data_IF_505354952002
#
_entry.id   IF_505354952002
#
_cell.length_a   1.000
_cell.length_b   1.000
_cell.length_c   1.000
_cell.angle_alpha   90.00
_cell.angle_beta   90.00
_cell.angle_gamma   90.00
#
_symmetry.space_group_name_H-M   'P 1'
#
loop_
_entity.id
_entity.type
_entity.pdbx_description
1 polymer ?
#
# COMPACT_ATOMS: atom_id res chain seq x y z
N UNK A 1 -31.36 -7.52 29.03
CA UNK A 1 -31.23 -6.29 27.99
C UNK A 1 -29.56 -5.75 28.61
N UNK A 2 -28.40 -6.27 29.38
CA UNK A 2 -27.51 -5.86 29.18
C UNK A 2 -26.29 -6.15 28.22
N UNK A 3 -26.77 -7.52 28.34
CA UNK A 3 -25.81 -8.62 27.61
C UNK A 3 -25.97 -7.72 25.70
N UNK A 4 -27.07 -8.02 25.64
CA UNK A 4 -27.21 -7.54 24.42
C UNK A 4 -26.36 -6.21 24.01
N UNK A 5 -26.90 -4.71 24.68
CA UNK A 5 -26.30 -3.77 24.74
C UNK A 5 -24.88 -3.45 24.65
N UNK A 6 -24.71 -4.51 25.53
CA UNK A 6 -23.07 -4.93 25.62
C UNK A 6 -22.18 -5.70 24.41
N UNK A 7 -22.79 -6.63 23.99
CA UNK A 7 -22.03 -7.11 22.51
C UNK A 7 -22.34 -5.71 21.30
N UNK A 8 -23.44 -5.22 21.47
CA UNK A 8 -23.79 -4.47 20.36
C UNK A 8 -22.81 -3.06 20.77
N UNK A 9 -22.25 -2.57 21.56
CA UNK A 9 -21.43 -1.78 21.93
C UNK A 9 -19.97 -2.20 21.39
N UNK A 10 -19.65 -3.73 21.69
CA UNK A 10 -18.05 -4.32 21.34
C UNK A 10 -18.24 -4.11 19.71
N UNK A 11 -19.16 -4.49 19.21
CA UNK A 11 -19.49 -4.96 17.63
C UNK A 11 -19.37 -3.67 17.02
N UNK A 12 -20.00 -2.06 18.01
CA UNK A 12 -19.52 -0.64 17.07
C UNK A 12 -18.39 -0.10 17.18
N UNK A 13 -17.57 -0.35 18.27
CA UNK A 13 -16.31 -0.01 18.76
C UNK A 13 -15.00 -1.20 17.46
N UNK A 14 -15.24 -1.89 17.53
CA UNK A 14 -14.56 -2.91 16.47
C UNK A 14 -14.65 -2.34 15.02
N UNK A 15 -15.53 -2.35 14.57
CA UNK A 15 -16.17 -1.76 13.69
C UNK A 15 -15.56 -0.19 13.27
N UNK A 16 -15.46 0.56 14.61
CA UNK A 16 -14.90 1.98 14.25
C UNK A 16 -13.90 1.94 14.22
N UNK A 17 -12.94 0.90 14.97
CA UNK A 17 -11.31 0.65 15.03
C UNK A 17 -11.00 0.09 13.30
N UNK A 18 -12.01 -0.86 12.66
CA UNK A 18 -11.74 -1.47 11.55
C UNK A 18 -11.39 -0.18 10.64
N UNK A 19 -12.56 0.68 10.63
CA UNK A 19 -12.87 1.68 9.48
C UNK A 19 -11.50 2.98 10.03
N UNK A 20 -11.29 2.95 10.91
CA UNK A 20 -9.97 3.83 11.04
C UNK A 20 -8.36 2.91 10.41
N UNK A 21 -8.40 2.16 10.92
CA UNK A 21 -7.32 1.27 9.68
C UNK A 21 -7.41 1.35 8.80
N UNK A 22 -8.38 0.86 8.15
CA UNK A 22 -8.50 1.04 6.58
C UNK A 22 -8.57 2.42 5.93
N UNK A 23 -9.03 3.71 6.97
CA UNK A 23 -8.96 4.96 6.36
C UNK A 23 -7.21 5.59 6.28
N UNK A 24 -6.55 4.22 7.32
CA UNK A 24 -5.02 5.26 7.31
C UNK A 24 -4.03 4.53 6.13
N UNK A 25 -4.58 3.17 5.79
CA UNK A 25 -4.17 2.59 5.16
C UNK A 25 -4.66 3.22 3.52
N UNK A 26 -5.43 3.64 3.17
CA UNK A 26 -5.87 4.38 1.96
C UNK A 26 -5.04 5.45 1.76
N UNK A 27 -5.08 6.45 2.66
CA UNK A 27 -3.83 7.79 2.88
C UNK A 27 -2.50 7.75 2.89
N UNK A 28 -2.28 6.39 3.16
CA UNK A 28 -0.58 6.03 3.03
C UNK A 28 -0.42 5.43 1.87
N UNK A 29 -1.45 4.83 0.93
CA UNK A 29 -1.02 3.81 0.15
C UNK A 29 -1.48 5.34 -1.31
N UNK A 30 -2.45 5.98 -1.12
CA UNK A 30 -2.48 6.61 -2.46
C UNK A 30 -1.30 7.55 -2.88
N UNK A 31 -0.57 7.85 -2.10
CA UNK A 31 0.31 8.90 -2.50
C UNK A 31 1.29 8.15 -3.39
N UNK A 32 1.80 7.10 -2.64
CA UNK A 32 2.37 5.50 -3.07
C UNK A 32 2.60 5.25 -4.32
N UNK A 33 1.12 4.94 -4.40
CA UNK A 33 0.35 4.45 -5.80
C UNK A 33 0.43 5.39 -6.74
N UNK A 34 -0.15 6.54 -6.80
CA UNK A 34 -0.20 7.93 -7.85
C UNK A 34 1.43 8.18 -8.26
N UNK A 35 2.31 8.31 -7.08
CA UNK A 35 3.76 8.88 -7.74
C UNK A 35 4.44 7.69 -8.80
N UNK A 36 3.97 6.46 -7.94
CA UNK A 36 4.39 5.49 -8.69
C UNK A 36 4.13 4.85 -10.02
N UNK A 37 3.13 5.64 -10.16
CA UNK A 37 2.50 5.43 -11.51
C UNK A 37 2.85 6.35 -12.48
N UNK A 38 2.71 7.78 -12.01
CA UNK A 38 3.36 9.20 -12.58
C UNK A 38 4.81 8.99 -12.66
N UNK A 39 5.81 8.52 -12.24
CA UNK A 39 7.24 7.74 -12.18
C UNK A 39 7.07 7.01 -13.44
N UNK A 40 6.48 6.37 -13.14
CA UNK A 40 6.77 4.66 -14.55
C UNK A 40 6.24 5.01 -15.74
N UNK A 41 4.96 5.79 -15.42
CA UNK A 41 4.75 7.07 -16.73
C UNK A 41 5.86 7.76 -17.72
N UNK A 42 6.45 8.92 -16.82
CA UNK A 42 7.48 9.73 -17.25
C UNK A 42 8.87 8.84 -17.68
N UNK A 43 9.21 7.62 -16.73
CA UNK A 43 10.31 6.30 -17.29
C UNK A 43 10.15 6.25 -19.10
N UNK A 44 8.60 5.73 -19.30
CA UNK A 44 8.01 5.24 -20.63
C UNK A 44 8.34 6.68 -21.19
N UNK A 45 8.07 7.51 -21.24
CA UNK A 45 8.11 8.58 -22.48
C UNK A 45 9.86 8.93 -22.31
N UNK A 46 10.90 8.51 -21.91
CA UNK A 46 11.52 8.84 -22.03
C UNK A 46 12.85 9.27 -21.33
N UNK A 47 12.01 9.72 -20.20
CA UNK A 47 12.67 10.61 -19.00
C UNK A 47 13.85 9.55 -18.36
N UNK A 48 14.69 10.42 -18.21
CA UNK A 48 15.88 9.59 -17.04
C UNK A 48 15.46 8.82 -16.21
N UNK A 49 15.82 7.94 -15.31
CA UNK A 49 16.20 7.87 -13.94
C UNK A 49 16.37 8.75 -13.17
N UNK A 50 15.65 8.73 -12.17
CA UNK A 50 15.92 10.12 -10.96
C UNK A 50 16.23 9.44 -9.26
N UNK A 51 17.32 9.31 -9.07
CA UNK A 51 17.24 8.50 -7.52
C UNK A 51 16.93 9.23 -6.68
N UNK A 52 16.51 10.09 -6.64
CA UNK A 52 15.60 11.02 -5.53
C UNK A 52 14.08 11.02 -5.74
N UNK A 53 13.38 10.92 -6.33
CA UNK A 53 12.10 10.25 -6.93
C UNK A 53 12.22 9.09 -6.45
N UNK A 54 12.93 8.08 -6.43
CA UNK A 54 12.99 6.33 -6.01
C UNK A 54 13.18 6.15 -4.69
N UNK A 55 14.26 7.10 -4.45
CA UNK A 55 14.19 7.78 -2.62
C UNK A 55 12.81 8.07 -2.12
N UNK A 56 12.39 8.66 -2.47
CA UNK A 56 10.60 9.28 -2.12
C UNK A 56 9.39 7.86 -2.56
N UNK A 57 10.02 7.62 -3.16
CA UNK A 57 9.06 6.33 -3.95
C UNK A 57 9.38 5.14 -2.10
N UNK A 58 10.53 4.99 -1.96
CA UNK A 58 11.05 3.92 -1.23
C UNK A 58 10.14 4.57 0.13
N UNK A 59 10.44 5.68 0.52
CA UNK A 59 10.32 6.37 1.44
C UNK A 59 8.33 6.24 1.52
N UNK A 60 7.70 6.20 0.65
CA UNK A 60 6.18 6.32 0.80
C UNK A 60 5.78 4.80 1.07
N UNK A 61 6.25 4.07 -0.08
CA UNK A 61 6.50 2.51 0.45
C UNK A 61 6.39 2.03 1.62
N UNK A 62 7.27 2.22 2.21
CA UNK A 62 7.95 2.12 3.72
C UNK A 62 6.84 2.24 4.57
N UNK A 63 6.48 3.71 4.40
CA UNK A 63 5.42 4.08 5.39
C UNK A 63 4.08 4.00 5.29
N UNK A 64 3.79 3.02 4.22
CA UNK A 64 2.50 2.33 3.79
C UNK A 64 2.53 1.31 4.22
N UNK A 65 3.85 0.58 4.21
CA UNK A 65 3.89 -0.99 4.84
C UNK A 65 3.61 -1.10 6.70
N UNK A 66 3.82 0.31 6.82
CA UNK A 66 3.57 0.32 8.58
C UNK A 66 2.15 0.70 8.51
N UNK A 67 1.45 1.28 8.10
CA UNK A 67 -0.16 1.96 8.14
C UNK A 67 -0.86 0.51 8.12
N UNK A 68 -0.96 0.27 6.76
CA UNK A 68 -1.01 -1.16 6.26
C UNK A 68 -1.11 -2.28 7.49
N UNK A 69 0.06 -2.94 8.59
CA UNK A 69 0.37 -3.68 8.98
C UNK A 69 -1.00 -4.15 9.89
N UNK A 70 -1.98 -3.20 10.40
CA UNK A 70 -2.43 -3.19 11.42
C UNK A 70 -3.67 -4.01 10.99
N UNK A 71 -4.14 -3.93 9.16
CA UNK A 71 -5.26 -4.09 8.85
C UNK A 71 -4.88 -5.53 7.87
N UNK A 72 -4.01 -5.34 7.61
CA UNK A 72 -3.44 -6.74 6.27
C UNK A 72 -2.17 -6.91 6.45
N UNK A 73 -1.93 -8.24 7.30
CA UNK A 73 -0.36 -8.47 6.72
C UNK A 73 0.58 -8.75 5.35
N UNK A 74 -0.34 -8.95 4.71
CA UNK A 74 0.34 -9.57 3.29
C UNK A 74 0.28 -8.15 2.37
N UNK A 75 -0.59 -7.34 2.65
CA UNK A 75 -0.54 -6.20 2.20
C UNK A 75 0.39 -5.97 2.33
N UNK A 76 0.81 -5.46 3.93
CA UNK A 76 2.07 -4.53 4.19
C UNK A 76 3.16 -4.95 3.79
N UNK A 77 3.63 -6.71 3.24
CA UNK A 77 4.76 -7.16 3.03
C UNK A 77 4.89 -6.77 1.24
N UNK A 78 3.61 -6.79 1.10
CA UNK A 78 3.66 -6.41 -0.51
C UNK A 78 4.18 -5.03 -0.72
N UNK A 79 4.12 -4.08 -0.31
CA UNK A 79 4.23 -2.42 0.59
C UNK A 79 5.89 -2.60 0.43
N UNK A 80 5.98 -3.77 1.54
CA UNK A 80 7.47 -3.50 2.04
C UNK A 80 8.36 -3.75 0.87
N UNK A 81 8.33 -4.80 0.24
CA UNK A 81 8.92 -5.84 -0.98
C UNK A 81 9.11 -4.31 -1.94
N UNK A 82 7.82 -3.39 -2.00
CA UNK A 82 7.80 -2.57 -3.12
C UNK A 82 8.46 -1.81 -3.12
N UNK A 83 8.83 -1.03 -1.51
CA UNK A 83 9.88 -0.30 -0.88
C UNK A 83 11.17 -0.20 -1.56
N UNK A 84 11.82 -1.72 -1.21
CA UNK A 84 13.00 -2.56 -1.23
C UNK A 84 13.21 -2.14 -2.81
N UNK A 85 11.93 -2.73 -3.53
CA UNK A 85 12.57 -2.29 -5.38
C UNK A 85 12.87 -1.13 -5.92
N UNK A 86 12.53 -0.62 -5.54
CA UNK A 86 13.31 1.21 -5.33
C UNK A 86 14.52 1.32 -5.12
N UNK A 87 15.09 0.85 -4.20
CA UNK A 87 16.50 0.85 -3.86
C UNK A 87 17.04 -0.12 -4.92
N UNK A 88 16.86 -1.42 -4.72
CA UNK A 88 17.57 -2.62 -5.33
C UNK A 88 16.99 -3.02 -6.63
N UNK A 89 16.45 -2.38 -7.38
CA UNK A 89 15.84 -2.70 -8.65
C UNK A 89 16.53 -3.48 -9.15
N UNK A 90 17.66 -3.65 -9.54
CA UNK A 90 18.55 -4.79 -10.11
C UNK A 90 17.90 -5.98 -9.78
N UNK A 91 17.91 -6.32 -8.27
CA UNK A 91 17.47 -6.99 -7.74
C UNK A 91 16.39 -7.92 -7.83
N UNK A 92 15.24 -7.70 -8.81
CA UNK A 92 13.52 -7.89 -8.78
C UNK A 92 13.49 -8.23 -10.91
N UNK A 93 13.87 -9.28 -10.96
CA UNK A 93 13.56 -10.04 -12.09
C UNK A 93 11.54 -9.82 -12.08
N UNK A 94 11.31 -9.91 -13.67
CA UNK A 94 9.82 -9.65 -14.11
C UNK A 94 9.42 -10.83 -13.34
N UNK A 95 9.50 -12.03 -13.37
CA UNK A 95 9.36 -12.95 -12.74
C UNK A 95 9.48 -13.09 -10.93
N UNK A 96 10.21 -12.09 -10.00
CA UNK A 96 9.98 -11.77 -8.79
C UNK A 96 8.97 -10.85 -8.51
N UNK A 97 8.84 -10.08 -9.59
CA UNK A 97 7.66 -8.80 -9.50
C UNK A 97 6.43 -9.69 -9.19
N UNK A 98 6.01 -10.27 -10.12
CA UNK A 98 4.94 -11.08 -10.37
C UNK A 98 4.62 -12.26 -8.81
N UNK A 99 5.88 -12.97 -8.90
CA UNK A 99 5.52 -13.75 -6.88
C UNK A 99 5.85 -13.01 -6.02
N UNK A 100 6.05 -11.94 -6.03
CA UNK A 100 5.95 -10.73 -4.90
C UNK A 100 4.45 -10.06 -4.97
N UNK A 101 3.82 -10.38 -5.90
CA UNK A 101 2.58 -9.19 -6.01
C UNK A 101 2.75 -7.90 -5.96
N UNK A 102 3.76 -7.63 -6.36
CA UNK A 102 4.08 -5.93 -6.25
C UNK A 102 4.11 -5.17 -7.85
N UNK A 103 2.92 -5.37 -8.53
CA UNK A 103 2.94 -5.00 -9.40
C UNK A 103 2.45 -3.67 -9.46
N UNK A 104 2.52 -2.95 -9.94
CA UNK A 104 1.69 -1.44 -9.88
C UNK A 104 0.77 -1.64 -9.87
N UNK A 105 -0.37 -2.47 -11.20
CA UNK A 105 -1.44 -2.39 -11.41
C UNK A 105 -2.30 -3.35 -10.39
N UNK A 106 -1.65 -4.77 -9.92
CA UNK A 106 -2.25 -5.49 -8.49
C UNK A 106 -2.38 -3.97 -7.39
N UNK A 107 -1.58 -3.84 -6.99
CA UNK A 107 -1.73 -2.16 -6.04
C UNK A 107 -2.97 -0.96 -5.79
N UNK A 108 -3.00 -0.77 -7.34
CA UNK A 108 -3.98 0.48 -8.24
C UNK A 108 -5.44 -0.44 -7.59
N UNK A 109 -5.12 -2.00 -7.99
CA UNK A 109 -6.56 -2.54 -7.93
C UNK A 109 -6.85 -2.66 -6.21
N UNK A 110 -5.87 -3.02 -5.55
CA UNK A 110 -5.87 -3.17 -3.97
C UNK A 110 -6.55 -1.69 -3.47
N UNK A 111 -5.98 -0.91 -3.75
CA UNK A 111 -6.14 0.91 -3.13
C UNK A 111 -7.76 0.91 -3.86
N UNK A 112 -8.17 0.52 -4.93
CA UNK A 112 -9.65 0.92 -5.08
C UNK A 112 -10.50 0.00 -4.10
N UNK A 113 -10.18 -0.98 -4.10
CA UNK A 113 -11.01 -1.91 -3.13
C UNK A 113 -11.26 -1.60 -2.18
N UNK A 114 -10.11 -1.18 -1.56
CA UNK A 114 -10.27 -0.23 -0.29
C UNK A 114 -11.02 0.92 0.14
N UNK A 115 -10.83 1.97 -1.30
CA UNK A 115 -11.75 2.40 -1.07
C UNK A 115 -13.13 2.23 -1.36
N UNK A 116 -13.77 1.69 -2.05
CA UNK A 116 -15.06 0.99 -2.44
C UNK A 116 -15.86 -0.25 -1.03
N UNK A 117 -14.77 -0.96 -0.48
CA UNK A 117 -15.33 -1.85 0.44
C UNK A 117 -15.60 -1.26 1.73
#
# INVERSE_FOLDING_TARGET
>A
MDVLKFVIGRLLEWRNANHKLKIAAIEALTPAVSQTVLYTHELRKGAPKDTEKENQLYTLWFAASSKVSSLDKDLAQNCLEKAKYWLFPEEYSQEKILELDIQIIRMQSVLEQLKHK
#
